data_IF_507240434795
#
_entry.id   IF_507240434795
#
_cell.length_a   1.000
_cell.length_b   1.000
_cell.length_c   1.000
_cell.angle_alpha   90.00
_cell.angle_beta   90.00
_cell.angle_gamma   90.00
#
_symmetry.space_group_name_H-M   'P 1'
#
loop_
_entity.id
_entity.type
_entity.pdbx_description
1 polymer ?
#
# COMPACT_ATOMS: atom_id res chain seq x y z
N UNK A 1 -2.74 3.53 9.66
CA UNK A 1 -4.91 3.58 10.27
C UNK A 1 -5.12 3.49 9.18
N UNK A 2 -5.77 4.45 8.50
CA UNK A 2 -6.74 4.35 7.55
C UNK A 2 -6.32 4.03 6.09
N UNK A 3 -5.14 4.63 5.62
CA UNK A 3 -4.81 4.01 4.54
C UNK A 3 -4.55 2.43 4.08
N UNK A 4 -4.03 1.93 5.37
CA UNK A 4 -3.69 0.82 5.29
C UNK A 4 -4.89 -0.44 5.24
N UNK A 5 -5.92 0.27 6.02
CA UNK A 5 -7.15 -0.34 6.23
C UNK A 5 -8.07 -0.24 5.22
N UNK A 6 -8.34 0.89 4.58
CA UNK A 6 -9.02 1.50 3.06
C UNK A 6 -8.44 0.62 1.68
N UNK A 7 -7.06 -0.08 1.94
CA UNK A 7 -6.38 -0.67 0.65
C UNK A 7 -6.96 -1.68 0.68
N UNK A 8 -6.16 -2.35 1.72
CA UNK A 8 -6.77 -3.64 2.39
C UNK A 8 -8.09 -3.88 2.35
N UNK A 9 -9.07 -3.32 2.50
CA UNK A 9 -10.11 -3.65 2.08
C UNK A 9 -10.87 -3.30 0.90
N UNK A 10 -10.49 -2.57 -0.17
CA UNK A 10 -10.53 -2.65 -1.73
C UNK A 10 -9.80 -3.81 -2.34
N UNK A 11 -9.07 -4.05 -2.07
CA UNK A 11 -8.26 -5.59 -2.46
C UNK A 11 -8.65 -6.37 -2.40
N UNK A 12 -9.29 -6.79 -0.49
CA UNK A 12 -9.65 -7.83 -0.61
C UNK A 12 -11.49 -7.55 -1.04
N UNK A 13 -12.13 -6.83 -1.25
CA UNK A 13 -13.12 -6.63 -2.40
C UNK A 13 -13.52 -7.11 -3.32
N UNK A 14 -11.71 -7.04 -4.41
CA UNK A 14 -11.81 -7.55 -5.30
C UNK A 14 -11.21 -8.55 -5.49
N UNK A 15 -10.48 -9.09 -4.89
CA UNK A 15 -9.68 -10.51 -4.99
C UNK A 15 -10.25 -11.90 -4.13
N UNK A 16 -11.36 -11.16 -3.37
CA UNK A 16 -11.49 -12.28 -2.31
C UNK A 16 -10.49 -13.37 -1.44
N UNK A 17 -9.48 -12.43 -1.55
CA UNK A 17 -8.09 -13.52 -1.09
C UNK A 17 -7.13 -12.48 -0.11
N UNK A 18 -7.29 -13.01 0.97
CA UNK A 18 -6.75 -12.60 2.08
C UNK A 18 -5.14 -12.37 1.64
N UNK A 19 -4.60 -12.87 1.42
CA UNK A 19 -2.84 -13.31 0.85
C UNK A 19 -2.27 -11.86 0.44
N UNK A 20 -3.34 -11.98 -0.73
CA UNK A 20 -3.08 -10.95 -1.86
C UNK A 20 -4.00 -9.80 -0.86
N UNK A 21 -4.39 -9.18 -0.85
CA UNK A 21 -5.02 -8.17 -0.02
C UNK A 21 -3.81 -7.45 0.70
N UNK A 22 -3.42 -8.71 1.62
CA UNK A 22 -2.21 -7.90 2.74
C UNK A 22 -0.86 -7.76 2.04
N UNK A 23 -0.42 -8.29 0.38
CA UNK A 23 0.74 -8.15 -0.43
C UNK A 23 0.49 -6.99 -0.62
N UNK A 24 -0.41 -6.76 -1.43
CA UNK A 24 -0.95 -5.24 -2.02
C UNK A 24 -1.31 -4.15 -1.33
N UNK A 25 -1.49 -4.47 -0.02
CA UNK A 25 -1.98 -3.01 0.76
C UNK A 25 -0.63 -2.90 1.35
N UNK A 26 0.07 -3.69 1.97
CA UNK A 26 1.46 -3.34 2.52
C UNK A 26 2.11 -3.07 1.57
N UNK A 27 2.68 -3.33 -0.03
CA UNK A 27 3.22 -2.72 -0.68
C UNK A 27 2.60 -1.17 -1.17
N UNK A 28 1.66 -0.97 -1.34
CA UNK A 28 1.20 0.26 -1.62
C UNK A 28 1.56 1.02 -0.79
N UNK A 29 1.33 0.77 0.72
CA UNK A 29 1.90 1.79 1.91
C UNK A 29 3.02 2.33 1.83
N UNK A 30 3.77 0.69 2.12
CA UNK A 30 5.49 1.07 1.74
C UNK A 30 6.12 2.46 0.86
N UNK A 31 5.64 1.74 -0.42
CA UNK A 31 5.80 2.76 -1.13
C UNK A 31 5.42 4.47 -1.25
N UNK A 32 4.16 4.55 -0.78
CA UNK A 32 3.51 5.74 -0.35
C UNK A 32 4.35 6.78 0.93
N UNK A 33 4.76 6.13 2.01
CA UNK A 33 5.61 6.57 2.87
C UNK A 33 7.16 6.77 2.60
N UNK A 34 7.51 5.85 1.41
CA UNK A 34 8.83 6.24 1.37
C UNK A 34 8.47 7.03 -0.11
N UNK A 35 8.42 7.58 -0.32
CA UNK A 35 8.13 8.50 -1.65
C UNK A 35 7.68 9.56 -0.91
N UNK A 36 7.16 9.70 0.38
CA UNK A 36 7.20 10.58 1.64
C UNK A 36 7.96 11.23 2.48
N UNK A 37 8.83 10.39 2.68
CA UNK A 37 10.22 10.71 3.83
C UNK A 37 10.98 10.75 2.62
N UNK A 38 11.28 10.52 0.79
CA UNK A 38 12.09 11.06 0.67
C UNK A 38 12.21 12.53 0.11
N UNK A 39 10.71 12.81 0.00
CA UNK A 39 10.12 14.23 0.10
C UNK A 39 10.39 15.21 0.67
N UNK A 40 10.88 14.69 1.76
CA UNK A 40 11.23 15.19 3.49
C UNK A 40 9.41 15.87 3.91
N UNK A 41 8.82 15.33 3.47
CA UNK A 41 7.38 16.12 4.12
C UNK A 41 7.07 15.73 5.57
N UNK A 42 6.24 16.41 6.27
CA UNK A 42 5.67 15.82 7.43
C UNK A 42 4.25 15.11 6.82
N UNK A 43 3.66 15.45 5.97
CA UNK A 43 2.29 14.61 5.78
C UNK A 43 2.17 13.73 4.42
N UNK A 44 1.24 12.75 4.69
CA UNK A 44 1.43 12.30 3.50
C UNK A 44 1.33 12.43 2.10
N UNK A 45 1.90 12.16 0.78
CA UNK A 45 1.95 12.23 0.02
C UNK A 45 0.99 11.98 -0.90
N UNK A 46 0.01 11.79 -0.85
CA UNK A 46 -1.18 10.42 -1.28
C UNK A 46 -1.25 10.71 -2.72
N UNK A 47 -1.59 11.63 -3.33
CA UNK A 47 -1.62 12.53 -5.02
C UNK A 47 0.11 12.33 -5.23
N UNK A 48 0.73 12.55 -4.74
CA UNK A 48 2.05 12.42 -5.66
C UNK A 48 2.64 11.28 -5.49
N UNK A 49 2.34 9.93 -4.63
CA UNK A 49 2.83 8.79 -5.05
C UNK A 49 1.80 7.92 -5.38
N UNK A 50 0.42 8.46 -6.26
CA UNK A 50 -0.89 7.66 -6.47
C UNK A 50 -0.48 6.46 -7.07
N UNK A 51 0.50 6.41 -7.97
CA UNK A 51 1.12 5.05 -8.77
C UNK A 51 1.80 4.21 -8.16
N UNK A 52 2.02 4.53 -6.49
CA UNK A 52 2.26 3.20 -5.55
C UNK A 52 0.90 2.70 -5.07
N UNK A 53 -0.09 3.10 -5.34
CA UNK A 53 -1.61 2.43 -5.15
C UNK A 53 -1.92 1.39 -6.25
N UNK A 54 -2.11 1.71 -7.48
CA UNK A 54 -2.13 0.79 -8.53
C UNK A 54 -1.04 0.07 -8.76
N UNK A 55 0.34 0.28 -8.73
CA UNK A 55 1.31 -0.16 -9.18
C UNK A 55 2.54 -0.16 -8.33
N UNK A 56 2.39 -0.91 -7.35
CA UNK A 56 3.51 -0.74 -6.41
C UNK A 56 4.82 -0.82 -6.80
N UNK A 57 5.73 -0.13 -6.68
CA UNK A 57 7.05 -0.74 -6.85
C UNK A 57 7.85 -1.40 -6.30
N UNK A 58 7.65 -1.61 -4.92
CA UNK A 58 7.79 -2.92 -4.06
C UNK A 58 7.17 -3.69 -3.72
N UNK A 59 7.31 -5.05 -3.97
CA UNK A 59 6.15 -6.25 -3.83
C UNK A 59 6.72 -7.27 -2.36
N UNK A 60 6.01 -7.32 -1.57
CA UNK A 60 6.09 -7.88 -0.28
C UNK A 60 5.25 -9.31 -0.37
N UNK A 61 6.05 -10.04 -0.32
CA UNK A 61 5.14 -11.67 -0.22
C UNK A 61 5.07 -11.70 1.56
N UNK A 62 3.77 -12.15 1.44
CA UNK A 62 3.17 -12.65 2.89
C UNK A 62 3.65 -14.00 3.20
N UNK A 63 3.88 -14.46 3.88
CA UNK A 63 4.28 -15.65 4.44
C UNK A 63 3.01 -16.06 5.60
N UNK A 64 2.25 -17.47 5.78
CA UNK A 64 1.79 -18.44 6.76
C UNK A 64 2.31 -18.62 7.72
N UNK A 65 1.52 -18.52 9.10
CA UNK A 65 2.53 -18.35 10.30
C UNK A 65 1.86 -19.64 11.00
#
# INVERSE_FOLDING_TARGET
GDAIAALFFVHYLRSRCVKTALELAASSVYGLLKKTELANSREILLIKAQEEITTPTWQFEAQEI
#
